data_IF_958461466514
#
_entry.id   IF_958461466514
#
_cell.length_a   1.000
_cell.length_b   1.000
_cell.length_c   1.000
_cell.angle_alpha   90.00
_cell.angle_beta   90.00
_cell.angle_gamma   90.00
#
_symmetry.space_group_name_H-M   'P 1'
#
loop_
_entity.id
_entity.type
_entity.pdbx_description
1 polymer ?
#
# COMPACT_ATOMS: atom_id res chain seq x y z
N UNK A 1 -8.27 54.36 -13.28
CA UNK A 1 -7.93 52.87 -12.43
C UNK A 1 -7.46 51.48 -13.10
N UNK A 2 -6.14 51.56 -12.64
CA UNK A 2 -5.25 50.25 -12.87
C UNK A 2 -5.32 48.77 -12.40
N UNK A 3 -5.41 48.20 -13.50
CA UNK A 3 -4.71 46.77 -13.41
C UNK A 3 -4.43 46.55 -12.08
N UNK A 4 -5.52 45.71 -11.08
CA UNK A 4 -5.48 45.12 -9.62
C UNK A 4 -5.70 43.21 -10.32
N UNK A 5 -6.12 43.05 -11.67
CA UNK A 5 -6.67 41.68 -11.72
C UNK A 5 -5.70 40.92 -12.50
N UNK A 6 -4.38 41.76 -12.53
CA UNK A 6 -3.00 40.50 -13.40
C UNK A 6 -2.36 40.09 -12.00
N UNK A 7 -2.33 40.36 -11.24
CA UNK A 7 -1.46 40.23 -9.64
C UNK A 7 -2.32 39.56 -9.15
N UNK A 8 -3.09 39.23 -8.79
CA UNK A 8 -4.53 38.50 -8.33
C UNK A 8 -4.07 36.32 -9.23
N UNK A 9 -4.19 36.62 -10.49
CA UNK A 9 -3.85 35.40 -11.57
C UNK A 9 -2.88 34.59 -11.29
N UNK A 10 -2.05 35.95 -10.87
CA UNK A 10 0.29 35.35 -10.88
C UNK A 10 -0.22 34.82 -10.17
N UNK A 11 -0.71 34.92 -8.43
CA UNK A 11 -0.39 34.51 -6.87
C UNK A 11 -1.21 33.27 -6.96
N UNK A 12 -2.36 33.13 -7.66
CA UNK A 12 -2.65 31.67 -8.03
C UNK A 12 -2.05 30.76 -8.29
N UNK A 13 -1.29 31.02 -9.67
CA UNK A 13 -0.55 30.39 -10.26
C UNK A 13 0.65 29.59 -9.57
N UNK A 14 1.03 30.80 -8.54
CA UNK A 14 2.72 30.33 -7.56
C UNK A 14 2.08 29.30 -6.66
N UNK A 15 1.05 28.83 -6.51
CA UNK A 15 0.46 28.20 -5.13
C UNK A 15 0.50 26.72 -5.60
N UNK A 16 0.54 26.33 -6.82
CA UNK A 16 -0.09 25.22 -7.37
C UNK A 16 1.61 24.48 -7.70
N UNK A 17 3.14 25.04 -8.06
CA UNK A 17 4.22 24.72 -8.26
C UNK A 17 4.75 24.32 -7.24
N UNK A 18 4.29 24.39 -5.80
CA UNK A 18 5.07 24.09 -4.44
C UNK A 18 4.51 22.61 -3.97
N UNK A 19 3.78 21.91 -5.03
CA UNK A 19 3.46 20.40 -5.38
C UNK A 19 5.60 19.29 -4.91
N UNK A 20 5.76 19.44 -3.72
CA UNK A 20 7.07 18.97 -2.83
C UNK A 20 6.86 17.77 -3.23
N UNK A 21 6.98 17.12 -4.37
CA UNK A 21 6.96 15.46 -4.88
C UNK A 21 7.77 14.92 -3.38
N UNK A 22 6.66 14.46 -2.75
CA UNK A 22 6.96 13.30 -1.18
C UNK A 22 8.15 13.10 -1.53
N UNK A 23 9.13 13.31 -1.05
CA UNK A 23 10.68 12.52 -0.32
C UNK A 23 10.77 11.07 -0.24
N UNK A 24 9.14 10.53 -0.64
CA UNK A 24 8.43 8.96 -0.30
C UNK A 24 8.54 8.19 -1.66
N UNK A 25 8.61 6.67 -1.62
CA UNK A 25 8.31 5.72 -2.73
C UNK A 25 7.93 4.58 -2.38
N UNK A 26 6.51 4.25 -2.53
CA UNK A 26 6.54 2.94 -2.70
C UNK A 26 7.08 2.20 -3.98
N UNK A 27 8.22 1.16 -3.49
CA UNK A 27 8.85 0.76 -4.93
C UNK A 27 7.90 -0.80 -5.05
N UNK A 28 7.63 -1.19 -4.40
CA UNK A 28 7.04 -2.62 -5.03
C UNK A 28 5.64 -3.16 -3.54
N UNK A 29 4.53 -3.84 -4.03
CA UNK A 29 3.78 -4.26 -3.58
C UNK A 29 3.73 -5.78 -3.65
N UNK A 30 3.81 -6.68 -2.80
CA UNK A 30 3.94 -7.91 -3.15
C UNK A 30 2.53 -8.88 -2.26
N UNK A 31 1.66 -8.94 -2.56
CA UNK A 31 0.28 -9.22 -1.87
C UNK A 31 0.47 -11.12 -1.90
N UNK A 32 0.46 -11.79 -0.41
CA UNK A 32 0.69 -12.90 -0.48
C UNK A 32 0.17 -13.53 0.33
N UNK A 33 -0.72 -14.94 0.03
CA UNK A 33 -1.28 -15.50 0.66
C UNK A 33 -0.47 -15.89 1.53
N UNK A 34 -1.21 -16.51 2.86
CA UNK A 34 -0.34 -16.97 4.03
C UNK A 34 -0.89 -18.02 4.19
N UNK A 35 -1.00 -18.99 4.67
CA UNK A 35 -1.26 -20.73 4.94
C UNK A 35 -1.92 -20.88 6.67
N UNK A 36 -2.18 -21.61 7.09
CA UNK A 36 -2.28 -21.82 8.78
C UNK A 36 -1.16 -21.87 9.98
N UNK A 37 -0.02 -21.84 9.16
CA UNK A 37 1.81 -21.65 9.68
C UNK A 37 2.08 -19.91 9.36
N UNK A 38 1.32 -19.64 8.96
CA UNK A 38 1.81 -17.95 8.49
C UNK A 38 2.87 -17.97 7.66
N UNK A 39 2.83 -19.55 6.69
CA UNK A 39 3.86 -19.25 5.61
C UNK A 39 3.27 -18.91 4.02
N UNK A 40 4.17 -18.16 3.24
CA UNK A 40 3.95 -17.34 2.29
C UNK A 40 4.46 -18.31 0.88
N UNK A 41 5.67 -19.42 1.54
CA UNK A 41 5.80 -20.35 0.88
C UNK A 41 6.38 -21.03 1.14
N UNK A 42 7.08 -22.69 1.03
CA UNK A 42 7.33 -23.52 1.80
C UNK A 42 9.21 -23.80 1.63
N UNK A 43 9.38 -22.68 0.56
CA UNK A 43 11.02 -22.72 0.67
C UNK A 43 11.53 -21.59 0.42
N UNK A 44 12.33 -20.87 0.24
CA UNK A 44 13.48 -19.88 0.14
C UNK A 44 13.08 -19.66 -2.05
N UNK A 45 12.70 -20.35 -2.79
CA UNK A 45 12.92 -20.57 -4.03
C UNK A 45 11.57 -19.53 -4.32
N UNK A 46 11.83 -18.87 -5.65
CA UNK A 46 10.70 -17.90 -5.75
C UNK A 46 9.96 -18.74 -6.77
N UNK A 47 10.24 -19.70 -7.79
CA UNK A 47 10.01 -21.08 -8.76
C UNK A 47 8.80 -21.48 -7.43
N UNK A 48 8.82 -22.16 -6.08
CA UNK A 48 8.53 -22.66 -5.42
C UNK A 48 7.38 -21.80 -5.03
N UNK A 49 7.84 -20.57 -4.35
CA UNK A 49 6.71 -19.81 -3.63
C UNK A 49 5.71 -19.28 -4.72
N UNK A 50 5.70 -19.28 -6.47
CA UNK A 50 4.72 -18.70 -6.87
C UNK A 50 3.55 -20.38 -7.02
N UNK A 51 4.69 -21.48 -7.48
CA UNK A 51 3.75 -22.82 -7.39
C UNK A 51 3.07 -22.45 -6.12
N UNK A 52 3.32 -22.50 -4.92
CA UNK A 52 2.66 -22.45 -3.90
C UNK A 52 1.31 -21.34 -3.89
N UNK A 53 1.55 -20.53 -4.18
CA UNK A 53 0.90 -19.03 -4.24
C UNK A 53 -0.70 -19.77 -5.07
N UNK A 54 -0.26 -20.44 -6.07
CA UNK A 54 -1.19 -20.59 -7.31
C UNK A 54 -2.00 -22.16 -6.17
N UNK A 55 -1.21 -22.98 -5.74
CA UNK A 55 -2.14 -23.83 -4.56
C UNK A 55 -2.70 -23.40 -3.76
N UNK A 56 -2.75 -22.27 -2.86
CA UNK A 56 -3.11 -21.20 -2.38
C UNK A 56 -4.95 -20.95 -2.85
N UNK A 57 -3.89 -20.30 -3.91
CA UNK A 57 -5.53 -19.83 -4.35
C UNK A 57 -6.88 -20.79 -4.76
N UNK A 58 -6.74 -22.01 -5.51
CA UNK A 58 -7.12 -23.11 -5.52
C UNK A 58 -7.99 -23.86 -4.56
N UNK A 59 -6.76 -23.85 -3.15
CA UNK A 59 -7.53 -24.45 -1.83
C UNK A 59 -8.25 -23.26 -0.62
N UNK A 60 -8.73 -22.49 -0.84
CA UNK A 60 -8.98 -20.83 -0.01
C UNK A 60 -9.30 -21.62 1.44
N UNK A 61 -9.60 -22.94 1.21
CA UNK A 61 -9.76 -23.10 2.96
C UNK A 61 -8.49 -23.21 3.96
N UNK A 62 -7.49 -23.34 3.15
CA UNK A 62 -5.84 -23.08 3.36
C UNK A 62 -5.51 -21.33 4.08
N UNK A 63 -5.94 -21.21 3.39
CA UNK A 63 -5.72 -19.65 3.63
C UNK A 63 -5.97 -18.77 5.06
N UNK A 64 -5.70 -18.34 5.77
CA UNK A 64 -4.96 -18.15 7.04
C UNK A 64 -5.26 -16.05 7.24
N UNK A 65 -4.59 -15.76 6.02
CA UNK A 65 -4.60 -14.40 5.67
C UNK A 65 -4.05 -14.14 4.51
N UNK A 66 -3.84 -12.55 4.39
CA UNK A 66 -3.50 -11.94 2.89
C UNK A 66 -2.66 -10.86 3.29
N UNK A 67 -1.29 -11.25 3.47
CA UNK A 67 0.27 -10.17 3.71
C UNK A 67 0.94 -9.23 2.61
N UNK A 68 0.24 -8.29 3.03
CA UNK A 68 0.99 -7.09 2.17
C UNK A 68 2.41 -6.91 2.19
N UNK A 69 3.68 -7.47 1.82
CA UNK A 69 4.68 -7.29 2.06
C UNK A 69 5.27 -6.17 1.14
N UNK A 70 5.57 -4.77 1.58
CA UNK A 70 5.67 -2.95 0.80
C UNK A 70 7.04 -2.89 1.06
N UNK A 71 7.99 -2.86 -0.32
CA UNK A 71 9.21 -2.20 -0.30
C UNK A 71 8.96 -0.63 -0.50
N UNK A 72 9.40 0.02 0.30
CA UNK A 72 9.19 1.79 0.25
C UNK A 72 10.85 2.59 1.08
N UNK A 73 10.55 3.87 0.55
CA UNK A 73 11.44 4.55 1.06
C UNK A 73 11.19 6.08 1.50
N UNK A 74 11.71 6.97 2.52
CA UNK A 74 11.60 7.75 2.78
C UNK A 74 12.78 8.38 2.80
N UNK A 75 12.78 9.85 1.86
CA UNK A 75 14.18 10.87 2.60
C UNK A 75 13.69 11.71 3.06
N UNK A 76 14.44 12.29 3.92
CA UNK A 76 14.50 13.54 4.84
C UNK A 76 14.61 13.18 6.57
N UNK A 77 13.95 13.50 7.18
CA UNK A 77 13.65 13.36 8.31
C UNK A 77 11.99 12.90 8.39
N UNK A 78 11.94 11.93 8.35
CA UNK A 78 10.20 12.25 8.87
C UNK A 78 9.88 11.29 9.78
N UNK A 79 9.13 11.75 10.57
CA UNK A 79 8.73 11.51 12.29
C UNK A 79 7.64 10.72 12.21
N UNK A 80 6.80 10.31 11.57
CA UNK A 80 5.64 9.54 11.81
C UNK A 80 5.41 8.84 10.64
N UNK A 81 5.70 8.08 9.90
CA UNK A 81 5.69 7.05 9.03
C UNK A 81 4.67 6.00 9.22
N UNK A 82 3.55 5.71 8.42
CA UNK A 82 2.73 4.92 8.19
C UNK A 82 2.30 4.99 6.69
N UNK A 83 2.07 2.66 6.76
CA UNK A 83 1.97 2.47 5.61
C UNK A 83 -0.01 2.32 5.63
N UNK A 84 -0.70 2.90 4.87
CA UNK A 84 -2.18 3.16 5.14
C UNK A 84 -2.18 1.64 3.21
N UNK A 85 -3.17 0.67 3.75
CA UNK A 85 -2.94 -0.48 2.76
C UNK A 85 -4.98 -0.10 2.58
N UNK A 86 -5.62 -0.13 1.23
CA UNK A 86 -7.08 0.01 1.04
C UNK A 86 -6.92 -1.62 0.56
N UNK A 87 -8.11 -2.69 0.30
CA UNK A 87 -8.29 -3.92 0.25
C UNK A 87 -9.89 -3.49 -0.15
N UNK A 88 -10.21 -4.16 -1.70
CA UNK A 88 -10.78 -4.09 -2.27
C UNK A 88 -11.64 -5.67 -2.59
N UNK A 89 -12.88 -6.06 -2.80
CA UNK A 89 -12.78 -7.44 -2.96
C UNK A 89 -14.14 -7.95 -4.08
N UNK A 90 -14.31 -9.15 -4.33
CA UNK A 90 -15.08 -9.44 -5.28
C UNK A 90 -16.45 -9.85 -5.12
N UNK A 91 -16.83 -9.71 -4.02
CA UNK A 91 -18.38 -9.59 -2.65
C UNK A 91 -19.37 -8.63 -3.35
N UNK A 92 -20.09 -8.48 -4.16
CA UNK A 92 -20.98 -6.65 -4.17
C UNK A 92 -21.43 -6.84 -2.64
N UNK A 93 -20.99 -5.56 -2.59
CA UNK A 93 -21.29 -4.54 -1.71
C UNK A 93 -20.60 -4.06 -0.63
N UNK A 94 -19.59 -5.12 -0.74
CA UNK A 94 -18.49 -5.37 0.10
C UNK A 94 -17.47 -4.51 0.45
N UNK A 95 -18.09 -3.85 1.68
CA UNK A 95 -16.82 -1.94 1.79
C UNK A 95 -15.58 -2.65 1.65
N UNK A 96 -14.63 -1.52 1.01
CA UNK A 96 -13.41 -1.21 1.36
C UNK A 96 -12.77 -2.18 2.53
N UNK A 97 -11.53 -2.39 2.92
CA UNK A 97 -10.83 -2.71 4.38
C UNK A 97 -9.88 -1.71 4.37
N UNK A 98 -9.84 -1.16 5.52
CA UNK A 98 -8.40 -0.19 5.74
C UNK A 98 -7.68 -0.72 6.81
N UNK A 99 -6.27 -0.74 6.93
CA UNK A 99 -5.12 -1.25 7.19
C UNK A 99 -4.25 -0.02 7.27
N UNK A 100 -3.51 -0.14 8.61
CA UNK A 100 -2.71 0.84 8.61
C UNK A 100 -1.58 0.34 9.58
N UNK A 101 -0.36 0.31 9.15
CA UNK A 101 0.87 0.14 9.96
C UNK A 101 2.00 0.87 10.19
N UNK A 102 2.53 1.72 11.52
CA UNK A 102 3.30 2.37 11.65
C UNK A 102 4.56 1.92 11.05
N UNK A 103 5.03 2.75 10.47
CA UNK A 103 6.72 1.95 9.85
C UNK A 103 8.01 3.06 10.06
N UNK A 104 8.94 2.55 9.80
CA UNK A 104 10.56 3.17 10.08
C UNK A 104 11.02 2.95 8.98
N UNK A 105 11.94 3.74 8.73
CA UNK A 105 12.82 3.58 7.46
C UNK A 105 14.06 3.10 8.03
N UNK A 106 15.14 2.22 7.30
CA UNK A 106 15.94 1.55 7.13
C UNK A 106 17.33 2.26 6.97
N UNK A 107 18.49 1.91 7.30
CA UNK A 107 19.59 2.91 7.57
C UNK A 107 20.16 3.72 5.85
N UNK A 108 19.70 3.09 5.01
CA UNK A 108 19.63 3.63 3.74
C UNK A 108 18.11 4.57 3.37
N UNK A 109 17.39 4.89 4.66
CA UNK A 109 15.81 5.26 3.77
C UNK A 109 15.04 4.60 3.88
N UNK A 110 15.25 3.38 3.25
CA UNK A 110 14.12 1.94 2.53
C UNK A 110 14.19 0.99 3.64
N UNK A 111 12.96 0.65 3.24
CA UNK A 111 12.66 -0.71 4.19
C UNK A 111 11.64 -1.48 3.59
N UNK A 112 11.54 -3.03 3.55
CA UNK A 112 10.32 -4.26 3.71
C UNK A 112 9.76 -3.78 4.97
N UNK A 113 8.13 -3.93 4.54
CA UNK A 113 7.26 -4.16 5.85
C UNK A 113 5.90 -4.77 5.41
N UNK A 114 5.67 -5.34 6.44
CA UNK A 114 4.65 -6.34 5.63
C UNK A 114 3.11 -5.55 7.02
N UNK A 115 2.18 -5.87 5.94
CA UNK A 115 0.74 -5.50 6.55
C UNK A 115 -0.19 -6.60 6.52
N UNK A 116 -0.43 -7.13 7.39
CA UNK A 116 -1.93 -8.59 7.29
C UNK A 116 -3.16 -8.29 7.26
N UNK A 117 -3.78 -8.41 6.24
CA UNK A 117 -5.46 -8.37 6.45
C UNK A 117 -5.25 -9.87 6.73
N UNK A 118 -6.34 -9.97 7.89
CA UNK A 118 -6.91 -10.76 8.87
C UNK A 118 -7.74 -11.81 7.59
N UNK A 119 -7.71 -12.93 8.89
CA UNK A 119 -9.36 -14.01 7.63
C UNK A 119 -10.15 -13.75 7.48
N UNK A 120 -10.83 -13.32 8.59
CA UNK A 120 -12.15 -12.58 8.59
C UNK A 120 -12.55 -11.48 7.43
N UNK A 121 -11.53 -10.52 7.63
CA UNK A 121 -11.64 -9.26 6.64
C UNK A 121 -11.11 -10.02 5.41
N UNK A 122 -10.57 -10.77 5.02
CA UNK A 122 -10.35 -11.05 4.07
C UNK A 122 -11.41 -12.07 2.98
N UNK A 123 -12.22 -12.72 4.11
CA UNK A 123 -13.82 -14.03 3.63
C UNK A 123 -14.83 -12.45 3.23
N UNK A 124 -14.45 -11.29 4.36
CA UNK A 124 -15.62 -10.36 4.17
C UNK A 124 -15.44 -9.76 2.80
N UNK A 125 -14.50 -9.48 2.43
CA UNK A 125 -14.17 -9.18 0.87
C UNK A 125 -14.64 -10.05 -0.03
N UNK A 126 -14.45 -11.29 0.34
CA UNK A 126 -14.83 -12.32 -0.74
C UNK A 126 -13.32 -12.89 -1.66
N UNK A 127 -12.11 -12.64 -1.09
CA UNK A 127 -11.15 -12.69 -1.70
C UNK A 127 -10.67 -10.64 -1.70
N UNK A 128 -9.41 -10.39 -2.56
CA UNK A 128 -9.10 -9.25 -2.40
C UNK A 128 -8.83 -9.16 -4.26
N UNK A 129 -9.52 -8.20 -4.72
CA UNK A 129 -9.33 -8.32 -6.29
C UNK A 129 -8.65 -6.73 -6.82
N UNK A 130 -8.46 -5.69 -5.85
CA UNK A 130 -7.63 -4.34 -6.12
C UNK A 130 -7.48 -3.86 -4.67
N UNK A 131 -6.34 -3.50 -4.56
CA UNK A 131 -5.95 -3.26 -3.68
C UNK A 131 -4.82 -1.43 -4.17
N UNK A 132 -4.89 -0.67 -2.94
CA UNK A 132 -3.95 0.84 -2.99
C UNK A 132 -3.20 0.73 -1.95
N UNK A 133 -2.15 1.19 -2.02
CA UNK A 133 -0.69 1.36 -0.80
C UNK A 133 -0.78 2.59 -1.20
N UNK A 134 -0.24 3.43 0.06
CA UNK A 134 0.29 4.65 0.36
C UNK A 134 1.02 4.98 1.69
N UNK A 135 1.84 5.47 1.29
CA UNK A 135 2.83 6.30 2.21
C UNK A 135 2.52 7.29 2.65
N UNK A 136 2.28 7.66 4.13
CA UNK A 136 2.02 8.58 4.65
C UNK A 136 3.24 9.30 5.68
N UNK A 137 3.30 10.73 5.90
CA UNK A 137 4.39 11.22 7.24
C UNK A 137 2.86 12.05 8.03
N UNK A 138 2.73 11.57 8.93
CA UNK A 138 2.04 12.58 9.53
C UNK A 138 0.26 12.57 8.64
N UNK A 139 0.09 14.06 8.09
CA UNK A 139 -1.13 14.05 7.40
C UNK A 139 -0.91 14.24 5.77
N UNK A 140 0.47 13.95 5.56
CA UNK A 140 1.36 14.34 4.33
C UNK A 140 1.26 13.25 3.76
N UNK A 141 0.59 12.62 2.34
CA UNK A 141 0.42 11.62 1.75
C UNK A 141 1.85 11.75 1.00
N UNK A 142 3.01 11.04 0.92
CA UNK A 142 4.26 11.28 0.40
C UNK A 142 4.39 10.14 -0.99
N UNK A 143 3.88 8.99 -0.75
CA UNK A 143 3.87 7.87 -2.15
C UNK A 143 2.15 7.24 -2.43
N UNK A 144 2.07 6.67 -3.60
CA UNK A 144 0.81 5.72 -3.53
C UNK A 144 1.63 4.07 -4.49
N UNK A 145 1.17 3.45 -4.50
CA UNK A 145 0.67 2.51 -5.49
C UNK A 145 -0.60 1.78 -5.49
N UNK A 146 -0.71 1.11 -6.71
CA UNK A 146 -1.96 0.86 -6.47
C UNK A 146 -2.50 -0.59 -7.67
N UNK A 147 -2.88 -1.75 -7.30
CA UNK A 147 -3.69 -2.46 -8.66
C UNK A 147 -4.19 -1.79 -9.34
N UNK A 148 -3.78 -2.97 -10.64
CA UNK A 148 -4.39 -2.44 -12.16
C UNK A 148 -6.12 -2.58 -12.15
N UNK A 149 -7.06 -2.51 -10.87
CA UNK A 149 -8.23 -2.97 -10.92
C UNK A 149 -8.61 -1.88 -10.12
N UNK A 150 -7.71 -0.96 -9.39
CA UNK A 150 -8.04 -0.19 -8.81
C UNK A 150 -8.32 0.93 -9.15
#
# INVERSE_FOLDING_TARGET
MRSASGLVAVLLFLSAALAHAGGGKVLKVLPHFLDREGRHALSPSLFERDAYQAHLRKTPSEISALRFDVNWSAAGKPANLRLRIEARGGKAAAQPKVLEAAVKPGWTGSAWSAVTLDKESYQQLGGVTAWRVTLWDGEQMLAEQKSFLW
#
